data_IF_986434517556
#
_entry.id   IF_986434517556
#
_cell.length_a   1.000
_cell.length_b   1.000
_cell.length_c   1.000
_cell.angle_alpha   90.00
_cell.angle_beta   90.00
_cell.angle_gamma   90.00
#
_symmetry.space_group_name_H-M   'P 1'
#
loop_
_entity.id
_entity.type
_entity.pdbx_description
1 polymer ?
#
# COMPACT_ATOMS: atom_id res chain seq x y z
N UNK A 1 -20.30 24.40 -28.43
CA UNK A 1 -20.19 22.54 -28.69
C UNK A 1 -19.08 22.10 -28.20
N UNK A 2 -17.84 22.20 -28.36
CA UNK A 2 -16.71 21.54 -28.61
C UNK A 2 -15.85 21.73 -27.05
N UNK A 3 -16.25 22.41 -25.80
CA UNK A 3 -15.60 22.04 -24.93
C UNK A 3 -15.98 21.42 -23.75
N UNK A 4 -17.43 20.63 -23.89
CA UNK A 4 -18.00 19.90 -22.95
C UNK A 4 -17.37 18.74 -23.73
N UNK A 5 -17.01 18.26 -25.20
CA UNK A 5 -16.75 16.84 -25.04
C UNK A 5 -15.39 16.41 -25.05
N UNK A 6 -14.66 17.07 -24.67
CA UNK A 6 -13.36 17.10 -24.16
C UNK A 6 -12.88 17.01 -22.54
N UNK A 7 -13.78 17.41 -21.94
CA UNK A 7 -14.57 17.42 -20.35
C UNK A 7 -14.88 15.54 -20.06
N UNK A 8 -15.55 14.82 -21.27
CA UNK A 8 -16.15 13.74 -20.91
C UNK A 8 -15.20 12.65 -21.09
N UNK A 9 -14.06 13.33 -21.99
CA UNK A 9 -13.12 11.87 -22.56
C UNK A 9 -11.93 11.92 -21.52
N UNK A 10 -11.79 12.67 -20.86
CA UNK A 10 -10.87 12.76 -19.69
C UNK A 10 -11.15 11.88 -18.64
N UNK A 11 -12.53 11.97 -18.24
CA UNK A 11 -13.04 11.29 -17.00
C UNK A 11 -13.20 9.62 -17.28
N UNK A 12 -13.36 9.67 -18.57
CA UNK A 12 -13.64 7.65 -18.39
C UNK A 12 -11.79 7.55 -18.83
N UNK A 13 -11.26 7.84 -18.74
CA UNK A 13 -9.57 7.58 -18.74
C UNK A 13 -9.21 6.92 -17.26
N UNK A 14 -9.63 7.90 -16.18
CA UNK A 14 -9.32 7.73 -14.96
C UNK A 14 -10.24 6.66 -14.15
N UNK A 15 -11.23 6.67 -14.56
CA UNK A 15 -12.27 5.56 -14.16
C UNK A 15 -11.64 4.13 -14.75
N UNK A 16 -11.59 4.15 -15.67
CA UNK A 16 -11.11 2.77 -15.69
C UNK A 16 -9.99 2.59 -15.56
N UNK A 17 -9.35 3.44 -15.69
CA UNK A 17 -7.71 3.15 -14.41
C UNK A 17 -7.78 2.98 -12.97
N UNK A 18 -8.26 3.89 -12.14
CA UNK A 18 -8.48 3.55 -11.08
C UNK A 18 -9.36 1.77 -10.39
N UNK A 19 -10.60 1.56 -11.21
CA UNK A 19 -11.56 0.12 -11.18
C UNK A 19 -10.00 -1.25 -11.61
N UNK A 20 -8.99 -0.71 -12.37
CA UNK A 20 -7.85 -1.54 -12.70
C UNK A 20 -6.78 -1.74 -11.61
N UNK A 21 -6.64 -0.51 -10.83
CA UNK A 21 -5.43 -0.18 -9.68
C UNK A 21 -6.17 -1.33 -8.62
N UNK A 22 -7.00 -1.14 -8.38
CA UNK A 22 -8.57 -1.35 -7.15
C UNK A 22 -8.13 -3.10 -7.29
N UNK A 23 -8.52 -3.58 -8.33
CA UNK A 23 -8.56 -4.87 -8.86
C UNK A 23 -7.38 -5.51 -8.08
N UNK A 24 -5.91 -5.08 -9.10
CA UNK A 24 -4.64 -5.41 -8.86
C UNK A 24 -4.42 -5.33 -7.29
N UNK A 25 -4.48 -4.06 -6.40
CA UNK A 25 -4.28 -4.16 -5.03
C UNK A 25 -5.15 -5.41 -4.71
N UNK A 26 -6.26 -5.86 -5.12
CA UNK A 26 -7.06 -6.83 -3.73
C UNK A 26 -6.39 -8.13 -4.55
N UNK A 27 -6.24 -8.55 -5.57
CA UNK A 27 -5.50 -9.47 -6.24
C UNK A 27 -4.32 -9.91 -5.41
N UNK A 28 -3.20 -8.86 -5.19
CA UNK A 28 -2.31 -8.55 -4.60
C UNK A 28 -2.72 -9.62 -3.25
N UNK A 29 -3.35 -8.59 -1.91
CA UNK A 29 -3.90 -8.85 -0.78
C UNK A 29 -4.46 -9.78 -0.58
N UNK A 30 -5.00 -10.84 -1.80
CA UNK A 30 -5.67 -12.25 -1.73
C UNK A 30 -4.23 -13.15 -1.26
N UNK A 31 -3.27 -12.86 -2.09
CA UNK A 31 -2.14 -14.00 -1.93
C UNK A 31 -0.56 -13.48 -1.11
N UNK A 32 -1.22 -12.12 -0.70
CA UNK A 32 0.15 -11.80 0.22
C UNK A 32 0.16 -12.72 1.42
N UNK A 33 -0.36 -12.91 1.57
CA UNK A 33 -0.19 -14.05 3.12
C UNK A 33 0.66 -15.51 2.59
N UNK A 34 -0.18 -16.00 1.56
CA UNK A 34 0.48 -16.98 1.67
C UNK A 34 1.79 -17.24 0.27
N UNK A 35 1.93 -16.25 -0.46
CA UNK A 35 2.34 -15.59 -1.40
C UNK A 35 3.50 -14.46 -1.21
N UNK A 36 4.12 -14.27 -0.68
CA UNK A 36 4.47 -13.01 -0.04
C UNK A 36 5.23 -12.11 -1.20
N UNK A 37 6.51 -12.80 -1.87
CA UNK A 37 6.76 -12.43 -2.97
C UNK A 37 6.28 -12.38 -4.27
N UNK A 38 5.94 -13.12 -4.34
CA UNK A 38 4.44 -13.06 -5.97
C UNK A 38 3.40 -11.78 -5.75
N UNK A 39 3.17 -11.79 -4.48
CA UNK A 39 2.38 -10.43 -3.90
C UNK A 39 3.31 -9.54 -4.11
N UNK A 40 4.58 -9.08 -3.81
CA UNK A 40 5.28 -7.89 -3.51
C UNK A 40 5.68 -7.73 -5.11
N UNK A 41 6.09 -8.48 -6.15
CA UNK A 41 6.49 -8.53 -7.19
C UNK A 41 5.58 -7.31 -7.80
N UNK A 42 3.87 -8.11 -8.16
CA UNK A 42 2.59 -6.87 -8.13
C UNK A 42 2.91 -6.08 -7.76
N UNK A 43 3.08 -5.72 -6.56
CA UNK A 43 2.76 -4.31 -5.62
C UNK A 43 3.85 -3.18 -6.60
N UNK A 44 5.11 -3.77 -6.66
CA UNK A 44 6.14 -3.22 -6.88
C UNK A 44 5.93 -2.69 -8.89
N UNK A 45 4.94 -3.43 -9.32
CA UNK A 45 4.93 -2.60 -10.46
C UNK A 45 3.80 -1.60 -10.84
N UNK A 46 3.10 -1.37 -9.69
CA UNK A 46 2.81 -0.14 -9.92
C UNK A 46 3.26 1.52 -9.83
N UNK A 47 3.11 1.94 -10.22
CA UNK A 47 3.25 3.30 -10.03
C UNK A 47 2.15 4.22 -9.19
N UNK A 48 3.03 4.46 -8.22
CA UNK A 48 2.28 4.99 -7.00
C UNK A 48 1.22 6.66 -7.33
N UNK A 49 1.86 7.04 -8.46
CA UNK A 49 1.22 8.41 -9.22
C UNK A 49 -0.33 7.75 -10.07
N UNK A 50 -0.20 6.49 -10.02
CA UNK A 50 -1.51 6.09 -10.35
C UNK A 50 -2.51 5.48 -9.58
N UNK A 51 -2.33 5.88 -8.41
CA UNK A 51 -3.47 5.23 -6.82
C UNK A 51 -3.44 7.14 -6.62
N UNK A 52 -4.78 7.62 -6.42
CA UNK A 52 -5.20 8.96 -6.08
C UNK A 52 -5.99 8.47 -4.63
N UNK A 53 -6.72 7.53 -4.27
CA UNK A 53 -7.84 7.60 -3.19
C UNK A 53 -6.76 6.96 -2.08
N UNK A 54 -7.13 7.43 -0.91
CA UNK A 54 -6.15 7.69 0.33
C UNK A 54 -6.05 6.31 0.94
N UNK A 55 -7.68 5.23 0.53
CA UNK A 55 -7.37 3.96 1.08
C UNK A 55 -6.81 3.46 -0.28
N UNK A 56 -6.67 3.22 -1.01
CA UNK A 56 -5.90 2.31 -1.76
C UNK A 56 -4.40 2.97 -1.70
N UNK A 57 -4.16 4.00 -1.12
CA UNK A 57 -2.71 4.84 -1.13
C UNK A 57 -2.18 3.73 -0.18
N UNK A 58 -2.89 4.16 1.20
CA UNK A 58 -2.47 2.96 2.57
C UNK A 58 -2.90 1.89 2.31
N UNK A 59 -3.79 1.15 1.54
CA UNK A 59 -3.55 -0.31 0.97
C UNK A 59 -2.04 -1.17 0.41
N UNK A 60 -1.74 0.26 -0.81
CA UNK A 60 -0.35 -0.05 -1.78
C UNK A 60 0.64 0.11 -0.63
N UNK A 61 1.23 0.94 0.37
CA UNK A 61 2.04 1.14 1.33
C UNK A 61 2.08 0.37 2.18
N UNK A 62 0.95 0.10 2.74
CA UNK A 62 1.35 -1.52 3.90
C UNK A 62 1.24 -2.88 2.95
N UNK A 63 0.96 -2.86 1.98
CA UNK A 63 0.86 -4.51 1.21
C UNK A 63 2.38 -4.89 0.98
N UNK A 64 3.55 -3.56 0.48
CA UNK A 64 4.84 -3.49 0.29
C UNK A 64 5.32 -3.49 1.18
N UNK A 65 4.99 -2.76 2.39
CA UNK A 65 5.92 -3.17 3.46
C UNK A 65 5.82 -4.54 4.36
N UNK A 66 4.53 -4.99 4.03
CA UNK A 66 4.42 -6.33 4.49
C UNK A 66 4.58 -7.12 3.72
N UNK A 67 5.02 -7.25 2.76
CA UNK A 67 5.78 -7.74 1.72
C UNK A 67 7.33 -8.29 2.03
N UNK A 68 7.42 -6.71 2.31
CA UNK A 68 9.35 -6.84 2.51
C UNK A 68 9.87 -7.27 3.88
N UNK A 69 8.66 -7.17 4.91
CA UNK A 69 8.93 -7.51 6.37
C UNK A 69 8.55 -9.30 5.95
N UNK A 70 7.97 -9.90 5.41
CA UNK A 70 7.28 -11.22 5.05
C UNK A 70 8.31 -12.21 4.26
N UNK A 71 9.00 -11.05 3.72
CA UNK A 71 10.74 -12.14 2.79
C UNK A 71 11.55 -11.59 3.46
N UNK A 72 11.71 -11.52 4.53
CA UNK A 72 12.87 -10.55 5.50
C UNK A 72 13.71 -9.86 4.71
N UNK A 73 13.43 -8.88 4.18
CA UNK A 73 13.54 -7.53 2.68
C UNK A 73 14.05 -6.73 3.93
N UNK A 74 15.13 -5.74 3.46
CA UNK A 74 15.43 -4.47 4.21
C UNK A 74 14.18 -3.02 4.07
N UNK A 75 13.82 -2.89 4.99
CA UNK A 75 12.29 -2.03 4.86
C UNK A 75 12.96 -0.60 5.12
N UNK A 76 13.95 0.00 4.72
CA UNK A 76 14.76 1.39 4.99
C UNK A 76 13.79 2.22 4.03
N UNK A 77 13.57 1.42 2.43
CA UNK A 77 12.61 2.37 1.88
C UNK A 77 11.22 2.24 2.25
N UNK A 78 10.69 1.96 3.19
CA UNK A 78 9.19 1.84 3.59
C UNK A 78 8.77 2.38 4.60
N UNK A 79 9.08 4.02 4.45
CA UNK A 79 9.02 5.32 6.10
C UNK A 79 6.93 5.37 5.61
N UNK A 80 6.31 5.15 3.83
CA UNK A 80 5.44 5.27 3.73
C UNK A 80 4.35 4.27 4.84
N UNK A 81 4.81 3.23 5.59
CA UNK A 81 4.14 2.01 6.12
C UNK A 81 3.15 3.26 7.59
N UNK A 82 4.40 4.05 7.61
CA UNK A 82 3.57 5.08 8.38
C UNK A 82 1.89 5.78 8.61
N UNK A 83 2.17 5.93 6.97
CA UNK A 83 0.64 6.53 6.32
C UNK A 83 -0.37 5.66 6.71
N UNK A 84 0.30 4.08 6.15
CA UNK A 84 -0.70 3.38 6.36
C UNK A 84 -1.36 2.65 7.04
N UNK A 85 -0.47 2.79 8.79
CA UNK A 85 -0.74 2.34 9.72
C UNK A 85 -1.77 3.39 9.97
N UNK A 86 -1.60 4.94 10.27
CA UNK A 86 -2.43 5.81 10.70
C UNK A 86 -4.10 5.54 9.97
N UNK A 87 -3.75 5.16 8.47
CA UNK A 87 -5.17 5.01 8.14
C UNK A 87 -6.11 3.79 8.26
N UNK A 88 -4.92 2.88 9.05
CA UNK A 88 -6.24 1.51 9.72
C UNK A 88 -6.05 1.42 10.83
N UNK A 89 -5.44 2.38 11.66
CA UNK A 89 -5.89 2.23 13.03
C UNK A 89 -7.36 2.71 13.55
N UNK A 90 -7.67 1.72 14.21
CA UNK A 90 -9.38 1.87 14.64
C UNK A 90 -9.95 1.39 13.70
N UNK A 91 -10.01 1.11 12.45
CA UNK A 91 -10.73 1.12 11.48
C UNK A 91 -11.02 -0.56 10.69
N UNK A 92 -9.72 -1.43 10.52
CA UNK A 92 -9.98 -2.56 10.32
C UNK A 92 -8.87 -3.60 11.53
N UNK A 93 -9.48 -3.74 12.32
CA UNK A 93 -8.01 -4.60 13.47
C UNK A 93 -7.09 -5.44 12.93
N UNK A 94 -7.60 -6.47 12.25
CA UNK A 94 -6.51 -7.20 11.22
C UNK A 94 -5.41 -6.35 10.60
N UNK A 95 -5.52 -4.61 9.89
CA UNK A 95 -4.90 -4.25 9.52
C UNK A 95 -4.39 -3.79 10.21
N UNK A 96 -4.78 -2.89 11.20
CA UNK A 96 -4.32 -2.06 12.25
C UNK A 96 -2.91 -3.11 12.99
N UNK A 97 -3.11 -3.76 13.02
CA UNK A 97 -2.30 -4.95 14.04
C UNK A 97 -1.11 -5.07 12.99
N UNK A 98 -1.43 -5.75 11.95
CA UNK A 98 -0.33 -6.12 10.69
C UNK A 98 0.22 -4.91 10.27
N UNK A 99 -0.08 -3.62 9.91
CA UNK A 99 1.11 -2.66 9.96
C UNK A 99 2.02 -1.95 11.21
N UNK A 100 0.78 -1.98 11.92
CA UNK A 100 1.73 -1.56 13.53
C UNK A 100 2.79 -2.59 13.11
N UNK A 101 2.82 -3.98 13.16
CA UNK A 101 3.70 -4.98 13.52
C UNK A 101 5.02 -4.51 12.15
N UNK A 102 4.56 -4.24 11.19
CA UNK A 102 5.17 -4.01 10.01
C UNK A 102 6.33 -2.30 10.30
N UNK A 103 5.18 -1.35 10.53
CA UNK A 103 5.76 -0.32 11.25
C UNK A 103 7.09 -0.57 12.13
N UNK A 104 6.96 -1.61 12.94
CA UNK A 104 7.87 -1.83 14.21
C UNK A 104 8.94 -2.00 12.96
N UNK A 105 9.38 -3.17 12.02
CA UNK A 105 10.00 -3.53 12.03
C UNK A 105 11.25 -2.29 10.52
N UNK A 106 9.89 -1.00 9.93
CA UNK A 106 10.68 -0.75 9.29
C UNK A 106 11.28 0.48 10.59
N UNK A 107 10.97 0.55 11.80
CA UNK A 107 11.66 1.50 12.82
C UNK A 107 12.96 0.99 12.97
N UNK A 108 12.92 -0.44 12.96
CA UNK A 108 14.17 -0.92 13.32
C UNK A 108 14.95 -1.31 11.85
N UNK A 109 14.68 -1.78 11.14
CA UNK A 109 15.83 -1.17 10.10
C UNK A 109 16.03 0.15 9.41
N UNK A 110 15.38 1.14 10.06
CA UNK A 110 15.89 2.71 9.89
C UNK A 110 16.76 2.89 10.66
N UNK A 111 17.29 1.92 11.74
CA UNK A 111 17.91 2.38 13.01
C UNK A 111 17.20 3.15 14.25
N UNK A 112 15.80 3.37 14.44
CA UNK A 112 14.62 3.95 15.53
C UNK A 112 14.30 2.47 16.52
N UNK A 113 15.44 2.05 16.71
CA UNK A 113 15.29 1.05 17.73
C UNK A 113 14.11 1.22 18.71
N UNK A 114 14.51 2.23 19.84
CA UNK A 114 13.70 2.19 21.33
C UNK A 114 11.89 2.74 20.11
N UNK A 115 11.94 3.28 19.30
CA UNK A 115 10.28 3.29 18.66
C UNK A 115 10.01 2.31 17.75
N UNK A 116 10.89 1.56 18.00
CA UNK A 116 10.38 0.34 16.99
C UNK A 116 9.61 -0.84 18.08
N UNK A 117 10.38 -0.94 19.54
CA UNK A 117 9.88 -1.24 20.42
C UNK A 117 8.76 -1.41 21.72
N UNK A 118 8.69 0.34 21.23
CA UNK A 118 7.53 1.19 21.84
C UNK A 118 5.48 1.29 21.57
N UNK A 119 6.08 0.33 20.44
CA UNK A 119 4.52 0.45 19.23
C UNK A 119 3.80 -0.31 19.55
#
# INVERSE_FOLDING_TARGET
MVVFVVVIAASIGVSCSHSKQTQILSEAEKIATEYPDSALAILESIDPSDITADSLKAKLYYLKAYGHMSCHRSMVGDSLITLAHNYYRGKDIVKDVRSGIALAWYRFWAGDTPDSIAL
#
